data_IF_987906188382
#
_entry.id   IF_987906188382
#
_cell.length_a   1.000
_cell.length_b   1.000
_cell.length_c   1.000
_cell.angle_alpha   90.00
_cell.angle_beta   90.00
_cell.angle_gamma   90.00
#
_symmetry.space_group_name_H-M   'P 1'
#
loop_
_entity.id
_entity.type
_entity.pdbx_description
1 polymer ?
#
# COMPACT_ATOMS: atom_id res chain seq x y z
N UNK A 1 -31.02 9.13 9.44
CA UNK A 1 -31.64 10.72 9.15
C UNK A 1 -30.25 11.55 9.40
N UNK A 2 -30.40 12.45 8.28
CA UNK A 2 -29.05 12.78 8.44
C UNK A 2 -29.11 14.28 9.60
N UNK A 3 -28.40 14.44 10.36
CA UNK A 3 -28.58 15.00 11.48
C UNK A 3 -27.53 16.62 11.84
N UNK A 4 -26.37 16.87 10.33
CA UNK A 4 -25.83 18.04 10.24
C UNK A 4 -26.57 18.92 9.52
N UNK A 5 -26.85 20.00 10.02
CA UNK A 5 -27.34 21.30 9.98
C UNK A 5 -26.98 22.19 8.45
N UNK A 6 -25.87 21.80 8.13
CA UNK A 6 -24.97 22.04 7.04
C UNK A 6 -24.60 23.70 8.13
N UNK A 7 -23.95 23.76 8.86
CA UNK A 7 -24.13 25.52 9.31
C UNK A 7 -22.49 25.30 8.72
N UNK A 8 -21.71 25.00 8.18
CA UNK A 8 -20.33 24.89 7.56
C UNK A 8 -20.21 24.35 6.34
N UNK A 9 -19.73 25.20 5.09
CA UNK A 9 -19.17 24.26 3.84
C UNK A 9 -19.34 22.59 3.94
N UNK A 10 -20.20 22.48 2.98
CA UNK A 10 -20.29 21.09 2.90
C UNK A 10 -20.77 20.67 1.42
N UNK A 11 -19.68 19.97 1.54
CA UNK A 11 -19.69 18.82 -0.34
C UNK A 11 -20.47 17.13 -0.05
N UNK A 12 -21.92 17.44 -0.45
CA UNK A 12 -22.86 16.45 -1.04
C UNK A 12 -23.18 15.41 -1.97
N UNK A 13 -23.44 14.67 -2.12
CA UNK A 13 -23.40 13.91 -3.20
C UNK A 13 -25.40 13.49 -3.27
N UNK A 14 -25.82 13.12 -4.14
CA UNK A 14 -27.36 12.92 -4.32
C UNK A 14 -27.56 11.66 -4.84
N UNK A 15 -28.48 10.79 -4.21
CA UNK A 15 -29.40 9.30 -3.97
C UNK A 15 -28.37 8.34 -3.37
N UNK A 16 -27.20 8.99 -2.85
CA UNK A 16 -26.72 7.89 -1.90
C UNK A 16 -27.82 7.97 0.03
N UNK A 17 -28.23 7.25 0.09
CA UNK A 17 -28.37 6.17 1.48
C UNK A 17 -29.21 5.45 1.41
N UNK A 18 -29.55 4.04 2.26
CA UNK A 18 -29.98 3.51 3.31
C UNK A 18 -29.75 3.47 3.71
N UNK A 19 -31.02 3.33 4.59
CA UNK A 19 -31.37 3.40 6.27
C UNK A 19 -29.77 2.39 7.02
N UNK A 20 -29.07 3.29 7.71
CA UNK A 20 -28.55 2.31 8.65
C UNK A 20 -29.48 2.16 9.85
N UNK A 21 -28.97 0.44 10.03
CA UNK A 21 -29.26 0.32 11.52
C UNK A 21 -28.67 0.66 12.59
N UNK A 22 -29.42 1.61 13.62
CA UNK A 22 -28.67 2.11 15.04
C UNK A 22 -28.22 0.80 16.03
N UNK A 23 -26.63 0.93 15.79
CA UNK A 23 -25.78 0.02 16.52
C UNK A 23 -25.88 0.05 18.22
N UNK A 24 -26.66 -0.97 18.98
CA UNK A 24 -26.64 -0.77 20.00
C UNK A 24 -25.74 -1.78 20.97
N UNK A 25 -25.40 -2.56 20.21
CA UNK A 25 -23.87 -3.83 20.92
C UNK A 25 -22.94 -4.30 19.44
N UNK A 26 -22.12 -4.62 20.67
CA UNK A 26 -21.08 -5.62 18.99
C UNK A 26 -21.51 -6.59 18.55
N UNK A 27 -22.59 -7.28 18.79
CA UNK A 27 -22.65 -8.79 19.07
C UNK A 27 -23.36 -8.97 17.64
N UNK A 28 -23.75 -8.27 16.25
CA UNK A 28 -24.31 -8.48 15.24
C UNK A 28 -22.91 -8.58 14.57
N UNK A 29 -22.04 -7.29 15.31
CA UNK A 29 -20.71 -6.93 14.33
C UNK A 29 -19.61 -8.18 14.15
N UNK A 30 -19.93 -8.68 15.66
CA UNK A 30 -19.00 -9.99 15.76
C UNK A 30 -19.37 -11.40 15.22
N UNK A 31 -20.65 -11.28 14.75
CA UNK A 31 -21.45 -12.36 14.19
C UNK A 31 -21.07 -12.21 12.51
N UNK A 32 -21.34 -10.78 12.14
CA UNK A 32 -20.59 -10.58 10.44
C UNK A 32 -19.16 -10.70 10.14
N UNK A 33 -18.66 -10.02 10.90
CA UNK A 33 -17.25 -10.36 10.80
C UNK A 33 -16.72 -11.86 11.00
N UNK A 34 -16.94 -12.44 11.83
CA UNK A 34 -16.25 -14.11 11.58
C UNK A 34 -17.79 -14.82 10.92
N UNK A 35 -18.85 -14.13 10.45
CA UNK A 35 -19.13 -14.49 9.20
C UNK A 35 -18.31 -14.83 8.04
N UNK A 36 -17.85 -13.46 7.91
CA UNK A 36 -17.01 -13.00 6.56
C UNK A 36 -15.39 -13.55 6.59
N UNK A 37 -15.23 -13.80 7.90
CA UNK A 37 -13.67 -14.23 8.32
C UNK A 37 -13.83 -15.73 9.07
N UNK A 38 -14.23 -16.29 8.44
CA UNK A 38 -14.75 -17.71 9.62
C UNK A 38 -12.95 -18.38 9.85
N UNK A 39 -11.71 -18.19 9.85
CA UNK A 39 -10.79 -18.63 9.87
C UNK A 39 -10.16 -18.09 11.13
N UNK A 40 -10.72 -16.42 10.91
CA UNK A 40 -10.46 -15.65 12.48
C UNK A 40 -10.97 -15.74 13.63
N UNK A 41 -12.47 -16.68 13.90
CA UNK A 41 -13.11 -16.55 14.45
C UNK A 41 -12.00 -17.85 15.76
N UNK A 42 -10.82 -18.76 15.08
CA UNK A 42 -9.98 -19.59 15.74
C UNK A 42 -8.75 -19.18 16.28
N UNK A 43 -8.91 -17.74 15.51
CA UNK A 43 -7.21 -17.46 15.63
C UNK A 43 -6.88 -16.34 16.96
N UNK A 44 -6.20 -15.81 17.79
CA UNK A 44 -6.13 -14.94 18.86
C UNK A 44 -5.71 -13.61 18.07
N UNK A 45 -7.11 -12.53 18.46
CA UNK A 45 -6.71 -11.18 17.90
C UNK A 45 -6.30 -10.35 19.26
N UNK A 46 -5.86 -10.74 20.08
CA UNK A 46 -5.34 -9.85 21.46
C UNK A 46 -4.53 -9.07 20.80
N UNK A 47 -4.22 -8.23 21.35
CA UNK A 47 -3.56 -6.94 20.76
C UNK A 47 -3.41 -6.64 19.62
N UNK A 48 -4.07 -6.85 18.39
CA UNK A 48 -4.14 -6.49 17.39
C UNK A 48 -5.61 -5.81 16.82
N UNK A 49 -5.34 -4.61 16.48
CA UNK A 49 -6.80 -3.67 16.27
C UNK A 49 -7.35 -3.67 14.84
N UNK A 50 -8.16 -4.49 14.36
CA UNK A 50 -8.84 -3.95 12.87
C UNK A 50 -9.33 -2.99 12.84
N UNK A 51 -8.52 -2.38 11.98
CA UNK A 51 -9.19 -0.87 11.31
C UNK A 51 -9.37 -0.33 10.31
N UNK A 52 -10.28 0.49 10.26
CA UNK A 52 -10.12 1.52 8.93
C UNK A 52 -11.46 0.60 7.55
N UNK A 53 -10.99 0.73 6.33
CA UNK A 53 -12.23 0.46 5.94
C UNK A 53 -13.01 -1.24 5.91
N UNK A 54 -12.59 -1.75 6.61
CA UNK A 54 -12.94 -3.42 6.73
C UNK A 54 -13.90 -3.29 7.12
N UNK A 55 -13.74 -2.68 8.50
CA UNK A 55 -14.55 -2.22 9.69
C UNK A 55 -15.98 -1.58 9.26
N UNK A 56 -15.68 -0.53 8.23
CA UNK A 56 -16.44 0.57 8.28
C UNK A 56 -17.40 -0.22 7.31
N UNK A 57 -16.89 -1.35 6.27
CA UNK A 57 -17.67 -2.09 5.21
C UNK A 57 -18.60 -2.81 6.10
N UNK A 58 -18.67 -3.39 6.97
CA UNK A 58 -19.38 -4.16 7.99
C UNK A 58 -20.37 -3.37 8.73
N UNK A 59 -20.01 -2.57 9.29
CA UNK A 59 -20.89 -1.33 9.75
C UNK A 59 -21.81 -0.66 8.90
N UNK A 60 -21.08 -0.64 7.95
CA UNK A 60 -22.61 -0.24 6.82
C UNK A 60 -23.26 -0.97 5.98
N UNK A 61 -22.87 -2.14 5.87
CA UNK A 61 -23.53 -3.66 5.18
C UNK A 61 -22.87 -3.51 3.83
N UNK A 62 -21.92 -2.36 3.88
CA UNK A 62 -21.56 -2.12 2.11
C UNK A 62 -20.20 -2.61 1.92
N UNK A 63 -20.07 -4.22 1.87
CA UNK A 63 -18.47 -4.53 1.40
C UNK A 63 -17.57 -4.25 0.23
N UNK A 64 -17.08 -3.21 0.53
CA UNK A 64 -16.07 -2.88 -0.47
C UNK A 64 -14.58 -2.81 0.10
N UNK A 65 -14.07 -3.48 1.10
CA UNK A 65 -12.82 -3.89 1.25
C UNK A 65 -12.43 -4.89 0.58
N UNK A 66 -10.65 -4.03 0.39
CA UNK A 66 -9.77 -5.63 -0.49
C UNK A 66 -8.96 -5.92 0.32
N UNK A 67 -8.77 -5.49 1.64
CA UNK A 67 -7.80 -5.86 3.09
C UNK A 67 -8.55 -5.58 4.28
N UNK A 68 -7.87 -6.50 5.12
CA UNK A 68 -7.63 -5.90 6.58
C UNK A 68 -6.70 -5.86 6.59
N UNK A 69 -6.62 -4.50 7.72
CA UNK A 69 -5.50 -3.80 8.15
C UNK A 69 -5.64 -3.98 9.76
N UNK A 70 -4.74 -4.52 10.46
CA UNK A 70 -4.53 -4.90 11.55
C UNK A 70 -3.25 -4.18 12.03
N UNK A 71 -3.59 -3.37 13.69
CA UNK A 71 -2.06 -2.74 13.99
C UNK A 71 -1.97 -3.34 15.94
N UNK A 72 -0.49 -3.37 15.87
CA UNK A 72 -0.39 -3.71 17.43
C UNK A 72 -0.60 -2.37 18.51
N UNK A 73 -1.13 -2.98 19.72
CA UNK A 73 -1.82 -2.43 20.57
C UNK A 73 -0.61 -2.95 21.62
N UNK A 74 0.18 -2.23 22.66
CA UNK A 74 1.05 -2.83 23.68
C UNK A 74 0.24 -3.21 24.50
N UNK A 75 -1.10 -1.91 25.05
CA UNK A 75 -1.40 -1.96 26.15
C UNK A 75 -0.44 -1.76 27.39
N UNK A 76 0.88 -1.13 27.16
CA UNK A 76 1.77 -0.91 28.74
C UNK A 76 2.53 0.50 27.93
N UNK A 77 2.12 1.29 28.88
CA UNK A 77 2.96 2.68 28.17
C UNK A 77 4.93 2.87 29.09
N UNK A 78 4.77 1.86 29.99
CA UNK A 78 6.36 1.40 30.37
C UNK A 78 7.18 1.02 29.62
N UNK A 79 6.48 0.38 28.79
CA UNK A 79 7.82 -0.65 27.66
C UNK A 79 8.92 0.94 26.81
N UNK A 80 10.09 -0.07 26.82
CA UNK A 80 11.01 0.92 25.84
C UNK A 80 10.63 1.35 24.42
N UNK A 81 11.47 1.64 23.62
CA UNK A 81 10.77 1.30 22.16
C UNK A 81 11.70 0.00 21.63
N UNK A 82 12.79 -0.51 21.90
CA UNK A 82 12.90 -1.41 21.55
C UNK A 82 11.99 -2.76 22.02
N UNK A 83 11.41 -2.84 23.71
CA UNK A 83 10.32 -3.89 23.43
C UNK A 83 9.29 -3.93 23.06
N UNK A 84 9.27 -2.73 23.01
CA UNK A 84 7.46 -2.20 22.16
C UNK A 84 8.01 -3.17 20.77
N UNK A 85 8.73 -2.37 19.78
CA UNK A 85 9.24 -3.39 18.78
C UNK A 85 9.30 -4.80 18.68
N UNK A 86 9.82 -5.53 19.54
CA UNK A 86 10.10 -6.43 20.11
C UNK A 86 8.95 -7.03 20.47
N UNK A 87 8.25 -7.18 21.28
CA UNK A 87 6.48 -7.31 21.20
C UNK A 87 5.26 -7.21 20.08
N UNK A 88 5.59 -6.24 19.68
CA UNK A 88 5.29 -6.41 18.05
C UNK A 88 5.50 -7.88 16.87
N UNK A 89 6.42 -7.58 17.10
CA UNK A 89 6.73 -9.04 16.07
C UNK A 89 6.46 -10.49 16.34
N UNK A 90 6.86 -10.29 18.41
CA UNK A 90 6.66 -11.71 18.50
C UNK A 90 5.18 -11.70 18.51
N UNK A 91 3.99 -10.61 18.32
CA UNK A 91 2.23 -11.25 18.36
C UNK A 91 2.18 -11.07 16.92
N UNK A 92 2.52 -10.27 16.00
CA UNK A 92 2.29 -10.83 14.73
C UNK A 92 3.03 -11.78 14.35
N UNK A 93 4.55 -12.36 14.58
CA UNK A 93 4.54 -13.77 14.74
C UNK A 93 3.89 -14.93 14.98
N UNK A 94 3.16 -15.11 15.83
CA UNK A 94 2.55 -15.27 17.01
C UNK A 94 0.91 -15.88 15.81
N UNK A 95 0.36 -14.20 15.62
CA UNK A 95 -0.52 -14.20 14.38
C UNK A 95 -0.36 -15.01 13.32
N UNK A 96 0.40 -14.51 12.54
CA UNK A 96 0.60 -15.56 11.23
C UNK A 96 0.96 -17.22 11.59
N UNK A 97 1.68 -17.40 12.41
CA UNK A 97 2.05 -19.13 12.83
C UNK A 97 0.33 -19.52 13.22
N UNK A 98 -0.42 -19.30 13.94
CA UNK A 98 -2.07 -19.42 14.04
C UNK A 98 -2.72 -19.55 12.69
N UNK A 99 -2.89 -18.10 11.94
CA UNK A 99 -3.09 -18.59 10.86
C UNK A 99 -2.64 -19.82 10.17
N UNK A 100 -1.58 -19.92 9.76
CA UNK A 100 -1.18 -21.62 8.81
C UNK A 100 -1.76 -22.74 9.47
N UNK A 101 -1.61 -22.85 11.33
CA UNK A 101 -1.59 -23.65 11.81
C UNK A 101 -3.33 -24.09 11.82
N UNK A 102 -4.30 -22.99 12.36
CA UNK A 102 -5.18 -23.35 11.81
C UNK A 102 -6.22 -24.47 10.69
N UNK A 103 -5.28 -23.38 9.52
CA UNK A 103 -5.88 -24.07 8.20
C UNK A 103 -4.95 -25.45 7.86
N UNK A 104 -3.83 -25.91 8.38
CA UNK A 104 -3.08 -27.43 8.19
C UNK A 104 -3.89 -28.18 9.19
N UNK A 105 -4.76 -28.02 10.18
CA UNK A 105 -5.79 -28.54 11.22
C UNK A 105 -6.51 -28.84 10.40
N UNK A 106 -7.56 -27.84 9.89
CA UNK A 106 -8.73 -28.20 8.98
C UNK A 106 -8.24 -29.32 8.10
N UNK A 107 -7.22 -29.24 7.36
CA UNK A 107 -6.75 -29.93 6.13
C UNK A 107 -6.23 -31.43 6.80
N UNK A 108 -6.51 -31.52 7.81
CA UNK A 108 -5.77 -32.63 8.68
C UNK A 108 -6.87 -33.64 8.88
N UNK A 109 -7.92 -32.84 9.45
CA UNK A 109 -9.24 -32.53 10.12
C UNK A 109 -9.75 -33.75 8.79
N UNK A 110 -9.62 -33.25 7.94
CA UNK A 110 -10.18 -33.54 6.26
C UNK A 110 -9.95 -34.69 5.56
N UNK A 111 -8.67 -34.54 5.56
CA UNK A 111 -7.95 -35.89 5.16
C UNK A 111 -8.12 -37.19 5.99
N UNK A 112 -8.10 -37.01 7.68
CA UNK A 112 -8.62 -38.15 8.32
C UNK A 112 -9.74 -38.51 8.20
N UNK A 113 -10.81 -37.80 8.07
CA UNK A 113 -12.08 -38.05 7.65
C UNK A 113 -12.12 -39.17 6.59
N UNK A 114 -11.70 -38.79 5.31
CA UNK A 114 -11.36 -39.06 4.08
C UNK A 114 -11.03 -40.59 4.26
N UNK A 115 -9.89 -40.73 5.00
CA UNK A 115 -9.55 -41.88 5.49
C UNK A 115 -10.07 -43.03 6.22
N UNK A 116 -10.48 -42.11 7.26
CA UNK A 116 -11.60 -43.10 7.84
C UNK A 116 -12.96 -43.62 6.94
N UNK A 117 -13.29 -43.23 6.03
CA UNK A 117 -14.96 -43.11 5.45
C UNK A 117 -14.29 -43.99 4.55
N UNK A 118 -13.43 -43.84 3.85
CA UNK A 118 -13.01 -44.80 3.02
C UNK A 118 -12.52 -46.60 3.11
N UNK A 119 -12.86 -46.67 4.67
CA UNK A 119 -12.72 -47.82 5.48
C UNK A 119 -14.26 -48.52 5.05
N UNK A 120 -15.20 -47.76 4.72
CA UNK A 120 -16.72 -48.07 4.72
C UNK A 120 -17.07 -47.64 3.63
N UNK A 121 -16.80 -46.26 2.60
CA UNK A 121 -17.39 -46.26 1.29
C UNK A 121 -15.79 -45.93 0.77
N UNK A 122 -15.44 -46.81 0.05
CA UNK A 122 -14.43 -46.75 -0.76
C UNK A 122 -14.59 -45.50 -1.77
N UNK A 123 -15.36 -44.95 -2.40
CA UNK A 123 -15.63 -43.89 -3.19
C UNK A 123 -15.68 -42.55 -2.71
N UNK A 124 -16.13 -42.48 -1.07
CA UNK A 124 -16.07 -41.25 -0.26
C UNK A 124 -14.20 -40.46 -0.47
N UNK A 125 -14.72 -39.12 -1.13
CA UNK A 125 -13.47 -38.63 -1.56
C UNK A 125 -14.16 -36.99 -0.70
N UNK A 126 -12.80 -36.16 -0.14
CA UNK A 126 -12.96 -34.81 -0.06
C UNK A 126 -12.64 -34.19 -1.34
N UNK A 127 -13.39 -32.85 -1.80
CA UNK A 127 -13.64 -32.08 -2.79
C UNK A 127 -11.51 -31.17 -2.63
N UNK A 128 -10.97 -30.85 -3.69
CA UNK A 128 -10.05 -30.30 -3.48
C UNK A 128 -10.48 -28.83 -2.74
N UNK A 129 -11.93 -28.17 -3.08
CA UNK A 129 -12.42 -27.00 -3.04
C UNK A 129 -12.14 -27.19 -1.45
N UNK A 130 -12.66 -28.00 -0.62
CA UNK A 130 -12.83 -27.90 1.00
C UNK A 130 -11.14 -27.84 1.65
N UNK A 131 -9.82 -27.65 0.80
CA UNK A 131 -8.93 -28.08 1.74
C UNK A 131 -8.22 -27.12 1.14
N UNK A 132 -7.32 -26.02 2.03
CA UNK A 132 -6.82 -24.40 1.90
C UNK A 132 -5.49 -25.51 1.50
N UNK A 133 -5.44 -24.50 -0.23
CA UNK A 133 -3.72 -24.78 -0.56
C UNK A 133 -2.60 -24.34 0.04
N UNK A 134 -1.94 -24.74 1.46
CA UNK A 134 -1.21 -24.49 2.11
C UNK A 134 0.07 -23.78 0.61
N UNK A 135 0.55 -24.27 -0.26
CA UNK A 135 1.57 -23.99 -0.57
C UNK A 135 1.42 -22.30 -1.32
N UNK A 136 0.37 -22.02 -1.32
CA UNK A 136 -0.58 -20.74 -1.61
C UNK A 136 -0.31 -19.38 -0.46
N UNK A 137 0.25 -20.19 0.35
CA UNK A 137 0.13 -19.26 1.89
C UNK A 137 1.45 -18.67 1.66
N UNK A 138 0.89 -17.34 1.92
CA UNK A 138 2.24 -16.26 1.66
C UNK A 138 2.10 -15.18 2.75
N UNK A 139 3.64 -14.70 3.01
CA UNK A 139 4.13 -13.48 3.72
C UNK A 139 4.94 -12.74 3.74
N UNK A 140 4.62 -11.62 3.76
CA UNK A 140 5.90 -10.47 2.87
C UNK A 140 6.13 -9.52 3.84
N UNK A 141 7.35 -9.29 4.31
CA UNK A 141 7.38 -8.03 4.91
C UNK A 141 8.38 -6.85 3.78
N UNK A 142 7.55 -6.02 4.25
CA UNK A 142 8.21 -4.78 3.57
C UNK A 142 7.96 -3.88 4.71
N UNK A 143 9.17 -3.15 4.97
CA UNK A 143 9.22 -1.89 6.19
C UNK A 143 9.06 -2.45 7.35
N UNK A 144 7.64 -1.77 8.31
CA UNK A 144 6.96 -2.12 9.44
C UNK A 144 6.14 -3.06 9.32
N UNK A 145 5.87 -3.36 7.76
CA UNK A 145 4.26 -4.16 7.73
C UNK A 145 4.22 -5.72 7.04
N UNK A 146 3.50 -6.55 7.30
CA UNK A 146 3.52 -7.67 7.24
C UNK A 146 2.06 -7.96 6.09
N UNK A 147 2.35 -8.06 5.14
CA UNK A 147 1.20 -9.02 3.86
C UNK A 147 0.97 -9.90 4.15
N UNK A 148 -0.04 -10.58 4.46
CA UNK A 148 -0.83 -12.14 4.69
C UNK A 148 -1.19 -12.50 3.24
N UNK A 149 -1.32 -13.44 2.18
CA UNK A 149 -2.02 -13.66 1.52
C UNK A 149 -2.75 -15.17 1.69
N UNK A 150 -4.08 -15.07 2.34
CA UNK A 150 -4.56 -16.57 2.42
C UNK A 150 -4.99 -17.39 1.41
N UNK A 151 -4.44 -19.02 1.45
CA UNK A 151 -5.09 -19.66 0.79
C UNK A 151 -6.74 -19.99 0.79
N UNK A 152 -7.35 -19.51 -0.49
CA UNK A 152 -8.92 -19.80 0.05
C UNK A 152 -9.46 -21.32 -0.90
N UNK A 153 -10.72 -21.33 -0.09
CA UNK A 153 -11.33 -22.36 -0.17
C UNK A 153 -12.37 -22.48 -1.45
N UNK A 154 -12.94 -21.10 -1.81
CA UNK A 154 -13.47 -20.74 -2.90
C UNK A 154 -12.93 -19.35 -3.90
N UNK A 155 -11.88 -18.91 -3.71
CA UNK A 155 -11.06 -17.86 -5.29
C UNK A 155 -11.68 -16.52 -4.79
N UNK A 156 -11.50 -15.90 -3.14
CA UNK A 156 -11.68 -14.50 -3.13
C UNK A 156 -10.12 -14.24 -2.31
N UNK A 157 -8.89 -14.36 -2.56
CA UNK A 157 -7.96 -13.69 -1.80
C UNK A 157 -8.08 -12.39 -0.88
N UNK A 158 -8.10 -12.78 -0.19
CA UNK A 158 -8.23 -10.97 0.84
C UNK A 158 -7.15 -10.68 1.42
N UNK A 159 -6.09 -10.03 0.86
CA UNK A 159 -5.22 -10.18 2.09
C UNK A 159 -4.65 -9.20 3.90
N UNK A 160 -4.69 -9.79 4.48
CA UNK A 160 -4.13 -9.13 5.57
C UNK A 160 -3.24 -8.42 6.03
N UNK A 161 -3.16 -7.21 6.18
CA UNK A 161 -1.62 -6.54 6.81
C UNK A 161 -2.25 -6.41 7.82
N UNK A 162 -0.64 -6.28 8.88
CA UNK A 162 -0.01 -6.14 9.85
C UNK A 162 0.45 -5.28 9.89
N UNK A 163 0.30 -4.17 10.35
CA UNK A 163 1.55 -3.09 10.62
C UNK A 163 2.05 -3.21 12.06
N UNK A 164 3.46 -2.94 12.35
CA UNK A 164 4.16 -3.56 13.90
C UNK A 164 4.35 -1.83 14.41
N UNK A 165 3.66 -1.02 13.78
CA UNK A 165 4.09 0.31 14.69
C UNK A 165 3.33 0.09 15.95
N UNK A 166 4.24 0.03 17.30
CA UNK A 166 3.43 -0.49 18.53
C UNK A 166 3.06 0.64 18.82
N UNK A 167 1.85 0.93 18.80
CA UNK A 167 0.72 1.53 19.80
C UNK A 167 0.42 1.41 21.53
N UNK A 168 1.07 2.84 22.28
CA UNK A 168 0.64 2.02 23.95
C UNK A 168 -0.51 1.69 23.97
N UNK A 169 -1.98 2.60 23.72
CA UNK A 169 -3.31 2.25 23.50
C UNK A 169 -4.21 2.58 22.26
N UNK A 170 -5.08 2.19 22.40
CA UNK A 170 -6.47 1.90 21.04
C UNK A 170 -6.45 3.63 20.55
N UNK A 171 -6.84 4.39 22.07
CA UNK A 171 -6.84 5.60 21.10
C UNK A 171 -5.73 6.27 20.99
N UNK A 172 -4.56 6.52 21.41
CA UNK A 172 -2.92 6.58 20.62
C UNK A 172 -3.00 6.08 19.23
N UNK A 173 -3.72 5.11 18.57
CA UNK A 173 -3.96 4.37 17.23
C UNK A 173 -5.15 5.34 16.94
N UNK A 174 -6.04 5.15 17.11
CA UNK A 174 -7.27 6.45 17.13
C UNK A 174 -7.38 7.50 16.62
N UNK A 175 -6.59 8.29 17.47
CA UNK A 175 -6.15 9.31 17.12
C UNK A 175 -4.79 9.70 15.96
N UNK A 176 -4.35 9.09 15.34
CA UNK A 176 -3.07 9.34 14.40
C UNK A 176 -4.10 9.19 12.86
N UNK A 177 -5.20 8.48 12.76
CA UNK A 177 -6.11 8.14 11.06
C UNK A 177 -6.65 9.65 11.17
N UNK A 178 -6.24 9.71 9.58
CA UNK A 178 -6.11 11.20 9.07
C UNK A 178 -7.71 11.13 8.56
N UNK A 179 -8.79 10.17 8.66
CA UNK A 179 -10.02 10.06 8.05
C UNK A 179 -10.97 10.14 9.00
N UNK A 180 -11.60 10.90 9.71
CA UNK A 180 -12.42 10.25 10.75
C UNK A 180 -13.75 9.42 10.78
N UNK A 181 -14.38 9.14 9.25
CA UNK A 181 -14.90 7.98 9.28
C UNK A 181 -14.66 7.11 9.58
N UNK A 182 -12.92 6.96 9.58
CA UNK A 182 -11.97 5.65 9.52
C UNK A 182 -11.29 5.63 10.57
N UNK A 183 -11.64 6.44 11.76
CA UNK A 183 -11.58 6.01 12.59
C UNK A 183 -11.35 5.81 13.72
N UNK A 184 -12.37 4.08 13.68
CA UNK A 184 -13.33 2.82 13.75
C UNK A 184 -12.06 1.82 13.85
N UNK A 185 -12.67 0.98 15.11
CA UNK A 185 -11.40 -0.46 15.25
C UNK A 185 -12.35 -1.51 16.10
N UNK A 186 -12.03 -2.61 15.34
CA UNK A 186 -12.60 -3.97 16.16
C UNK A 186 -11.44 -4.39 16.37
N UNK A 187 -11.44 -4.18 18.37
CA UNK A 187 -10.57 -4.74 19.15
C UNK A 187 -10.94 -5.13 20.52
N UNK A 188 -10.45 -6.25 21.12
CA UNK A 188 -10.75 -6.74 22.19
C UNK A 188 -12.21 -7.74 22.19
N UNK A 189 -12.79 -8.21 20.81
CA UNK A 189 -14.05 -7.95 20.50
C UNK A 189 -15.43 -7.22 20.55
N UNK A 190 -14.80 -6.10 20.69
CA UNK A 190 -15.75 -4.83 20.87
C UNK A 190 -15.60 -3.87 19.41
N UNK A 191 -16.26 -3.06 18.74
CA UNK A 191 -16.22 -2.26 18.15
C UNK A 191 -15.79 -0.36 18.87
N UNK A 192 -14.88 0.10 18.83
CA UNK A 192 -14.58 1.60 19.02
C UNK A 192 -14.18 2.30 17.83
N UNK A 193 -14.98 3.79 18.14
CA UNK A 193 -15.03 4.57 17.75
C UNK A 193 -14.00 5.99 18.16
N UNK A 194 -13.48 6.97 17.64
CA UNK A 194 -13.05 8.10 18.34
C UNK A 194 -14.47 8.80 18.27
N UNK A 195 -14.23 10.00 19.37
CA UNK A 195 -15.48 11.35 19.09
C UNK A 195 -14.97 11.29 17.52
N UNK A 196 -14.42 12.06 16.85
CA UNK A 196 -14.95 12.59 15.63
C UNK A 196 -15.69 11.31 14.56
N UNK A 197 -15.06 9.93 14.97
CA UNK A 197 -15.42 8.69 13.98
C UNK A 197 -17.08 8.44 14.23
N UNK A 198 -17.36 8.63 15.73
CA UNK A 198 -18.31 8.60 16.03
C UNK A 198 -19.36 10.17 15.51
N UNK A 199 -18.94 11.05 15.81
CA UNK A 199 -19.90 11.98 15.05
C UNK A 199 -19.82 12.22 13.51
N UNK A 200 -18.83 11.47 12.68
CA UNK A 200 -18.88 10.85 11.27
C UNK A 200 -19.82 9.92 10.94
N UNK A 201 -19.95 8.94 11.67
CA UNK A 201 -20.68 7.98 11.55
C UNK A 201 -22.23 8.20 11.62
N UNK A 202 -22.40 9.17 12.96
CA UNK A 202 -24.03 9.39 12.60
C UNK A 202 -24.33 10.58 12.09
N UNK A 203 -23.28 11.43 11.16
CA UNK A 203 -24.20 12.62 10.81
C UNK A 203 -23.40 12.29 9.30
N UNK A 204 -23.20 11.25 9.31
CA UNK A 204 -22.68 10.87 7.62
C UNK A 204 -21.72 11.96 6.62
N UNK A 205 -20.75 12.48 7.52
CA UNK A 205 -20.13 13.85 7.03
C UNK A 205 -18.60 13.65 7.94
N UNK A 206 -17.40 14.15 7.10
CA UNK A 206 -16.15 14.32 7.92
C UNK A 206 -15.44 15.50 7.70
N UNK A 207 -14.44 16.58 8.53
CA UNK A 207 -14.00 17.79 8.32
C UNK A 207 -12.78 17.40 8.05
N UNK A 208 -12.47 17.98 6.80
CA UNK A 208 -11.19 18.43 5.72
C UNK A 208 -11.09 19.83 5.98
N UNK A 209 -9.87 20.36 6.78
CA UNK A 209 -9.43 21.56 7.60
C UNK A 209 -8.22 21.85 6.35
N UNK A 210 -8.04 20.74 5.39
CA UNK A 210 -6.78 21.10 4.92
C UNK A 210 -5.08 21.69 5.19
N UNK A 211 -5.12 20.62 6.26
CA UNK A 211 -3.62 20.78 6.43
C UNK A 211 -2.61 19.80 5.88
N UNK A 212 -3.40 18.59 5.50
CA UNK A 212 -2.51 17.91 3.86
C UNK A 212 -2.80 17.68 2.79
N UNK A 213 -2.15 18.09 2.16
CA UNK A 213 -1.92 17.62 0.36
C UNK A 213 -1.63 16.00 0.16
N UNK A 214 -0.71 15.36 0.85
CA UNK A 214 -0.61 14.06 0.86
C UNK A 214 -1.60 13.45 -0.22
N UNK A 215 -1.15 12.91 -1.52
CA UNK A 215 -1.69 12.50 -2.57
C UNK A 215 -2.67 10.85 -2.12
N UNK A 216 -2.25 10.58 -1.08
CA UNK A 216 -3.11 9.40 -0.15
C UNK A 216 -4.13 9.73 0.76
N UNK A 217 -4.06 10.82 1.65
CA UNK A 217 -4.92 11.69 2.00
C UNK A 217 -6.22 12.22 0.85
N UNK A 218 -5.67 12.86 0.17
CA UNK A 218 -6.85 13.27 -0.89
C UNK A 218 -7.33 12.17 -1.92
N UNK A 219 -6.56 11.00 -2.43
CA UNK A 219 -7.68 10.00 -2.55
C UNK A 219 -8.49 9.42 -1.39
N UNK A 220 -8.14 9.38 -0.34
CA UNK A 220 -9.16 8.82 0.56
C UNK A 220 -10.31 9.84 0.90
N UNK A 221 -10.05 11.08 0.85
CA UNK A 221 -11.01 11.89 0.95
C UNK A 221 -12.20 11.96 -0.11
N UNK A 222 -11.70 11.46 -1.80
CA UNK A 222 -12.77 11.40 -2.63
C UNK A 222 -13.31 10.26 -2.16
N UNK A 223 -12.33 9.20 -2.23
CA UNK A 223 -12.87 7.53 -1.32
C UNK A 223 -14.02 7.70 -0.83
N UNK A 224 -14.02 7.97 -0.16
CA UNK A 224 -15.14 8.19 1.08
C UNK A 224 -16.15 8.73 0.86
N UNK A 225 -15.93 10.08 0.00
CA UNK A 225 -17.05 10.98 -0.28
C UNK A 225 -18.00 10.24 -1.43
N UNK A 226 -17.65 9.22 -2.29
CA UNK A 226 -18.06 8.06 -2.71
C UNK A 226 -18.63 7.08 -2.49
N UNK A 227 -18.19 6.50 -1.38
CA UNK A 227 -18.76 5.89 -0.03
C UNK A 227 -19.81 6.47 0.42
N UNK A 228 -20.20 7.67 0.40
CA UNK A 228 -21.93 8.60 0.81
C UNK A 228 -21.07 9.35 2.00
N UNK A 229 -19.94 9.90 2.44
CA UNK A 229 -19.77 10.53 3.59
C UNK A 229 -20.04 11.86 2.80
N UNK A 230 -20.78 13.07 3.37
CA UNK A 230 -20.34 14.39 3.09
C UNK A 230 -18.89 15.09 3.52
N UNK A 231 -18.70 16.15 2.60
CA UNK A 231 -17.32 16.75 3.23
C UNK A 231 -17.28 18.03 3.56
N UNK A 232 -17.28 18.45 5.31
CA UNK A 232 -17.13 19.51 5.90
C UNK A 232 -15.82 20.24 5.45
N UNK A 233 -15.81 21.37 4.92
CA UNK A 233 -14.75 22.33 4.24
C UNK A 233 -14.77 23.55 5.29
N UNK A 234 -13.91 23.25 6.31
CA UNK A 234 -14.02 24.43 7.96
C UNK A 234 -13.66 25.83 7.32
N UNK A 235 -12.26 25.86 6.30
CA UNK A 235 -11.87 27.01 5.78
C UNK A 235 -12.56 27.24 4.45
N UNK A 236 -12.97 27.10 3.97
CA UNK A 236 -13.96 27.82 2.33
C UNK A 236 -14.80 28.58 2.32
N UNK A 237 -14.30 29.01 1.32
CA UNK A 237 -14.82 30.45 1.08
C UNK A 237 -15.90 30.52 0.29
N UNK A 238 -17.27 30.30 0.74
CA UNK A 238 -18.40 30.09 0.00
C UNK A 238 -18.93 31.18 -0.70
N UNK A 239 -18.55 32.84 -0.21
CA UNK A 239 -18.65 33.39 -1.38
C UNK A 239 -17.80 34.29 -2.66
N UNK A 240 -16.77 33.13 -2.50
CA UNK A 240 -16.13 33.11 -3.87
C UNK A 240 -16.62 32.14 -4.95
N UNK A 241 -17.70 31.58 -4.67
CA UNK A 241 -18.02 30.27 -5.29
C UNK A 241 -18.86 31.12 -6.80
N UNK A 242 -18.40 30.81 -7.67
CA UNK A 242 -19.25 31.17 -8.40
C UNK A 242 -20.24 30.85 -8.93
N UNK A 243 -21.81 31.29 -9.17
CA UNK A 243 -22.90 30.28 -9.40
C UNK A 243 -23.95 30.54 -10.59
N UNK A 244 -23.12 31.41 -11.52
CA UNK A 244 -24.03 31.81 -12.43
C UNK A 244 -24.19 30.44 -13.73
N UNK A 245 -23.46 29.47 -13.73
CA UNK A 245 -23.46 28.60 -14.90
C UNK A 245 -25.09 27.73 -14.43
N UNK A 246 -25.23 27.77 -12.94
CA UNK A 246 -26.34 27.22 -12.52
C UNK A 246 -27.69 27.42 -13.04
N UNK A 247 -27.42 29.33 -13.56
CA UNK A 247 -28.96 29.65 -14.36
C UNK A 247 -29.26 28.81 -15.59
N UNK A 248 -27.99 28.56 -15.82
CA UNK A 248 -28.25 27.85 -17.57
C UNK A 248 -28.35 26.31 -17.49
N UNK A 249 -28.30 25.70 -16.69
CA UNK A 249 -28.69 24.35 -16.01
C UNK A 249 -26.63 23.37 -16.21
N UNK A 250 -26.02 24.85 -16.45
CA UNK A 250 -24.71 23.99 -15.98
C UNK A 250 -24.18 23.88 -15.11
N UNK A 251 -22.39 23.01 -15.14
CA UNK A 251 -22.30 22.93 -13.65
C UNK A 251 -21.60 24.26 -13.44
N UNK A 252 -20.53 24.03 -12.22
CA UNK A 252 -19.62 24.85 -11.68
C UNK A 252 -18.79 23.99 -11.11
N UNK A 253 -17.31 24.85 -11.79
CA UNK A 253 -16.03 24.03 -11.43
C UNK A 253 -15.47 24.71 -10.26
N UNK A 254 -15.22 24.29 -9.35
CA UNK A 254 -14.95 24.87 -8.03
C UNK A 254 -12.99 23.98 -8.32
N UNK A 255 -12.01 24.88 -8.43
CA UNK A 255 -10.50 24.61 -8.71
C UNK A 255 -9.82 25.22 -7.31
N UNK A 256 -9.87 24.37 -6.54
CA UNK A 256 -8.87 24.33 -5.53
C UNK A 256 -7.56 23.94 -5.53
N UNK A 257 -6.62 24.19 -5.00
CA UNK A 257 -5.30 23.93 -5.21
C UNK A 257 -5.47 22.61 -5.03
N UNK A 258 -5.65 21.93 -3.80
CA UNK A 258 -6.04 20.65 -3.72
C UNK A 258 -6.92 19.64 -4.28
N UNK A 259 -7.90 20.01 -4.64
CA UNK A 259 -9.00 19.51 -5.25
C UNK A 259 -9.95 20.08 -6.00
N UNK A 260 -10.16 19.79 -6.90
CA UNK A 260 -11.09 20.00 -8.00
C UNK A 260 -12.67 19.44 -8.00
N UNK A 261 -13.77 20.45 -7.35
CA UNK A 261 -15.19 19.63 -7.43
C UNK A 261 -15.94 20.34 -8.43
N UNK A 262 -16.65 19.68 -9.02
CA UNK A 262 -17.66 19.69 -10.44
C UNK A 262 -19.09 19.83 -9.23
N UNK A 263 -19.27 21.16 -9.28
CA UNK A 263 -20.92 20.92 -8.56
C UNK A 263 -22.24 21.17 -9.22
N UNK A 264 -23.09 20.72 -9.05
CA UNK A 264 -24.04 20.96 -10.01
C UNK A 264 -25.47 21.68 -9.61
N UNK A 265 -25.25 22.01 -8.28
CA UNK A 265 -25.98 23.32 -7.62
C UNK A 265 -25.82 23.10 -5.79
N UNK A 266 -25.70 24.88 -5.54
CA UNK A 266 -25.66 24.76 -4.41
C UNK A 266 -27.19 25.34 -3.85
N UNK A 267 -27.36 25.02 -2.27
CA UNK A 267 -29.02 25.16 -1.67
C UNK A 267 -28.41 25.38 -0.06
N UNK A 268 -29.00 26.46 -0.12
CA UNK A 268 -29.36 28.03 0.83
C UNK A 268 -27.92 28.26 1.12
N UNK A 269 -26.67 28.54 1.84
CA UNK A 269 -25.79 29.27 2.21
C UNK A 269 -24.61 28.62 2.13
N UNK A 270 -24.39 27.00 2.39
CA UNK A 270 -23.20 26.08 2.49
C UNK A 270 -23.54 24.57 2.36
N UNK A 271 -24.43 24.57 1.32
CA UNK A 271 -24.56 23.13 0.90
C UNK A 271 -24.39 23.07 -0.16
N UNK A 272 -23.47 22.29 -0.69
CA UNK A 272 -23.02 22.04 -2.46
C UNK A 272 -23.31 20.29 -2.56
N UNK A 273 -23.87 20.37 -4.04
CA UNK A 273 -24.40 19.42 -4.48
C UNK A 273 -23.40 19.20 -5.57
N UNK A 274 -22.38 17.83 -5.25
CA UNK A 274 -21.58 17.75 -5.99
C UNK A 274 -21.73 16.40 -6.95
N UNK A 275 -21.02 16.43 -8.30
CA UNK A 275 -20.93 15.11 -9.12
C UNK A 275 -20.33 14.26 -8.75
N UNK A 276 -18.67 14.82 -9.20
CA UNK A 276 -17.93 14.18 -8.78
C UNK A 276 -16.91 15.18 -7.85
N UNK A 277 -15.62 14.34 -7.31
CA UNK A 277 -14.10 15.52 -6.90
C UNK A 277 -13.31 14.96 -7.73
N UNK A 278 -12.08 15.59 -7.97
CA UNK A 278 -11.33 15.14 -9.10
C UNK A 278 -9.31 15.62 -8.04
N UNK A 279 -8.83 14.74 -8.20
CA UNK A 279 -7.67 15.55 -7.48
C UNK A 279 -6.78 16.19 -9.10
N UNK A 280 -6.36 17.38 -8.66
CA UNK A 280 -5.45 18.53 -9.36
C UNK A 280 -4.61 17.16 -9.79
N UNK A 281 -3.99 17.59 -11.26
CA UNK A 281 -3.45 17.04 -12.19
C UNK A 281 -2.37 17.24 -11.86
N UNK A 282 -0.96 16.66 -11.21
CA UNK A 282 0.20 16.91 -10.78
C UNK A 282 0.78 16.41 -11.92
N UNK A 283 1.18 18.27 -12.40
CA UNK A 283 2.27 17.84 -13.10
C UNK A 283 3.80 17.96 -12.57
N UNK A 284 4.34 16.72 -11.98
CA UNK A 284 5.20 17.08 -11.44
C UNK A 284 6.63 17.19 -12.33
N UNK A 285 7.05 18.55 -11.70
CA UNK A 285 9.27 18.34 -12.20
C UNK A 285 9.67 17.02 -11.76
N UNK A 286 10.39 15.93 -11.94
CA UNK A 286 10.90 15.27 -11.25
C UNK A 286 12.47 16.30 -10.22
N UNK A 287 12.19 16.42 -8.89
CA UNK A 287 13.07 17.23 -8.41
C UNK A 287 14.25 15.95 -7.41
N UNK A 288 15.27 16.12 -7.26
CA UNK A 288 16.01 15.23 -6.58
C UNK A 288 15.51 14.92 -4.63
N UNK A 289 14.64 15.86 -4.45
CA UNK A 289 14.82 15.19 -3.00
C UNK A 289 13.74 14.42 -2.87
N UNK A 290 12.68 14.17 -3.96
CA UNK A 290 12.07 12.82 -3.69
C UNK A 290 12.84 11.95 -4.20
N UNK A 291 13.64 11.22 -2.77
CA UNK A 291 14.26 10.16 -2.96
C UNK A 291 13.10 9.19 -3.55
N UNK A 292 14.09 8.10 -3.99
CA UNK A 292 13.78 7.47 -5.00
C UNK A 292 12.59 6.71 -5.09
N UNK A 293 11.27 7.10 -5.82
CA UNK A 293 9.48 6.52 -5.58
C UNK A 293 10.11 5.25 -5.71
N UNK A 294 10.11 4.61 -4.45
CA UNK A 294 10.45 3.08 -4.38
C UNK A 294 9.70 2.27 -5.23
N UNK A 295 10.68 1.48 -6.39
CA UNK A 295 9.83 0.94 -7.37
C UNK A 295 8.53 -0.16 -7.32
N UNK A 296 8.01 0.07 -6.25
CA UNK A 296 6.63 -0.18 -5.58
C UNK A 296 5.32 0.79 -5.29
N UNK A 297 5.90 2.19 -5.47
CA UNK A 297 5.02 3.38 -5.87
C UNK A 297 4.17 3.38 -6.68
N UNK A 298 4.41 2.88 -7.63
CA UNK A 298 4.22 2.49 -9.01
C UNK A 298 3.48 1.93 -9.45
N UNK A 299 3.79 0.69 -8.47
CA UNK A 299 2.78 -0.37 -8.38
C UNK A 299 1.52 -0.54 -7.46
N UNK A 300 1.67 0.57 -6.51
CA UNK A 300 0.20 1.26 -5.88
C UNK A 300 -0.37 1.36 -6.59
N UNK A 301 -0.37 1.68 -7.52
CA UNK A 301 -1.98 2.32 -8.52
C UNK A 301 -2.34 1.36 -9.37
N UNK A 302 -1.87 -0.20 -9.35
CA UNK A 302 -2.82 -0.91 -10.03
C UNK A 302 -3.79 -1.31 -9.44
N UNK A 303 -4.80 -0.75 -10.01
CA UNK A 303 -6.05 -0.86 -9.50
C UNK A 303 -6.70 -2.62 -9.53
N UNK A 304 -6.02 -3.40 -10.18
CA UNK A 304 -6.20 -4.39 -10.74
C UNK A 304 -6.03 -6.08 -9.57
N UNK A 305 -7.12 -6.77 -9.77
CA UNK A 305 -6.92 -8.23 -8.91
C UNK A 305 -6.13 -9.06 -9.15
N UNK A 306 -4.64 -8.91 -9.99
CA UNK A 306 -3.76 -9.35 -9.99
C UNK A 306 -2.35 -9.43 -9.56
N UNK A 307 -2.73 -9.28 -8.36
CA UNK A 307 -1.09 -9.26 -7.09
C UNK A 307 -0.51 -10.40 -7.11
N UNK A 308 -0.51 -11.31 -7.96
CA UNK A 308 1.04 -12.03 -7.83
C UNK A 308 2.22 -11.26 -8.15
N UNK A 309 2.57 -10.56 -7.29
CA UNK A 309 4.08 -10.19 -7.25
C UNK A 309 4.84 -11.59 -7.58
N UNK A 310 5.26 -12.14 -8.77
CA UNK A 310 5.79 -13.33 -8.99
C UNK A 310 7.71 -13.58 -7.78
N UNK A 311 8.24 -14.57 -7.39
CA UNK A 311 8.99 -14.76 -6.83
C UNK A 311 10.38 -14.09 -7.55
N UNK A 312 9.98 -14.21 -8.73
CA UNK A 312 11.24 -13.56 -9.94
C UNK A 312 11.45 -12.04 -9.37
N UNK A 313 10.38 -11.94 -9.70
CA UNK A 313 10.32 -10.15 -9.24
C UNK A 313 10.92 -9.60 -7.76
N UNK A 314 10.44 -10.32 -6.77
CA UNK A 314 10.52 -9.82 -5.41
C UNK A 314 12.34 -9.85 -5.01
N UNK A 315 13.12 -11.02 -5.99
CA UNK A 315 14.48 -11.14 -6.33
C UNK A 315 14.94 -10.02 -6.63
N UNK A 316 14.35 -9.57 -7.91
CA UNK A 316 14.77 -8.81 -8.79
C UNK A 316 14.77 -7.11 -7.93
N UNK A 317 13.74 -7.08 -7.31
CA UNK A 317 13.76 -5.71 -6.37
C UNK A 317 14.78 -5.62 -5.20
N UNK A 318 15.01 -7.15 -4.56
CA UNK A 318 16.33 -7.10 -3.85
C UNK A 318 17.27 -7.06 -4.57
N UNK A 319 17.58 -7.15 -5.32
CA UNK A 319 18.89 -7.48 -5.53
C UNK A 319 19.20 -5.70 -6.31
N UNK A 320 18.19 -5.23 -6.95
CA UNK A 320 18.18 -3.49 -6.99
C UNK A 320 18.64 -2.96 -5.73
N UNK A 321 17.58 -3.18 -4.65
CA UNK A 321 17.80 -2.55 -3.09
C UNK A 321 19.07 -2.72 -2.78
N UNK A 322 19.95 -3.91 -2.63
CA UNK A 322 20.79 -4.46 -2.35
C UNK A 322 22.21 -3.53 -2.80
N UNK A 323 22.22 -3.39 -4.19
CA UNK A 323 23.24 -2.86 -5.01
C UNK A 323 22.96 -1.28 -4.97
N UNK A 324 22.15 -0.87 -4.72
CA UNK A 324 21.58 1.38 -4.60
C UNK A 324 22.06 0.92 -2.89
N UNK A 325 22.28 0.28 -2.21
CA UNK A 325 22.37 0.40 -0.70
C UNK A 325 20.89 1.22 -0.19
N UNK A 326 20.13 0.75 -0.52
CA UNK A 326 18.56 0.82 -0.38
C UNK A 326 18.06 -0.25 0.46
N UNK A 327 18.13 -0.09 1.68
CA UNK A 327 17.49 -1.16 2.99
C UNK A 327 16.17 -1.07 2.70
N UNK A 328 15.09 0.09 2.70
CA UNK A 328 14.05 0.78 3.10
C UNK A 328 13.38 -0.65 1.91
N UNK A 329 13.56 0.10 0.63
CA UNK A 329 13.15 -1.34 -0.28
C UNK A 329 12.99 -2.50 -0.40
N UNK A 330 13.70 -3.32 0.75
CA UNK A 330 14.03 -4.96 1.14
C UNK A 330 12.34 -5.50 0.76
N UNK A 331 11.89 -6.40 0.40
CA UNK A 331 11.26 -7.29 0.52
C UNK A 331 11.32 -8.79 1.10
N UNK A 332 11.20 -9.29 2.50
CA UNK A 332 11.43 -10.40 2.79
C UNK A 332 10.24 -11.35 2.73
N UNK A 333 10.12 -12.27 2.17
CA UNK A 333 9.08 -13.30 1.90
C UNK A 333 8.90 -14.65 2.84
N UNK A 334 8.03 -15.19 2.81
CA UNK A 334 7.92 -17.02 3.03
C UNK A 334 7.00 -17.60 2.52
N UNK A 335 6.84 -18.68 1.83
CA UNK A 335 6.20 -18.99 1.19
C UNK A 335 5.59 -20.82 1.71
N UNK A 336 3.86 -21.33 1.68
CA UNK A 336 3.82 -22.59 2.15
C UNK A 336 4.20 -22.45 3.31
N UNK A 337 4.88 -24.34 3.67
CA UNK A 337 5.85 -24.56 4.98
C UNK A 337 6.97 -23.46 5.18
N UNK A 338 7.62 -22.61 4.16
CA UNK A 338 8.73 -21.90 4.31
C UNK A 338 7.93 -20.19 4.41
N UNK A 339 6.80 -20.03 5.16
CA UNK A 339 6.53 -18.78 5.36
C UNK A 339 7.11 -18.17 6.78
N UNK A 340 8.17 -18.70 7.58
CA UNK A 340 8.30 -18.31 8.57
C UNK A 340 9.62 -17.71 7.99
N UNK A 341 10.26 -17.76 6.41
CA UNK A 341 11.30 -17.01 5.77
C UNK A 341 11.12 -15.54 6.18
N UNK A 342 9.84 -14.92 6.29
CA UNK A 342 9.16 -13.74 6.18
C UNK A 342 9.33 -13.27 7.45
N UNK A 343 10.06 -13.51 8.57
CA UNK A 343 10.31 -12.80 9.76
C UNK A 343 12.41 -12.76 9.71
N UNK A 344 12.65 -13.54 8.81
CA UNK A 344 14.20 -13.11 8.64
C UNK A 344 14.91 -11.52 8.68
N UNK A 345 15.46 -11.15 9.56
CA UNK A 345 16.02 -9.71 9.53
C UNK A 345 16.16 -9.39 7.80
N UNK A 346 16.94 -9.68 7.05
CA UNK A 346 16.99 -9.62 5.98
C UNK A 346 16.46 -10.38 5.02
N UNK A 347 16.23 -10.13 3.11
CA UNK A 347 15.91 -10.76 2.15
C UNK A 347 17.01 -12.27 2.07
N UNK A 348 16.11 -13.37 1.52
CA UNK A 348 17.03 -14.10 1.50
C UNK A 348 17.98 -13.72 0.03
N UNK A 349 18.96 -13.70 -0.17
CA UNK A 349 20.15 -13.63 -1.59
C UNK A 349 21.48 -14.42 -1.76
N UNK A 350 20.94 -15.28 -2.72
CA UNK A 350 22.34 -15.90 -3.05
C UNK A 350 23.35 -15.57 -4.07
N UNK A 351 24.02 -15.71 -4.38
CA UNK A 351 25.03 -15.83 -5.17
C UNK A 351 24.38 -16.22 -7.05
N UNK A 352 23.90 -17.60 -7.21
CA UNK A 352 22.87 -17.94 -7.82
C UNK A 352 21.98 -17.36 -7.89
N UNK A 353 21.04 -16.76 -7.44
CA UNK A 353 20.17 -15.24 -7.77
C UNK A 353 20.52 -14.47 -8.33
N UNK A 354 21.72 -13.96 -7.34
CA UNK A 354 22.70 -12.66 -8.45
C UNK A 354 23.01 -13.12 -9.92
N UNK A 355 23.58 -14.23 -10.53
CA UNK A 355 24.30 -14.72 -11.26
C UNK A 355 22.59 -14.75 -12.40
N UNK A 356 21.68 -15.49 -12.05
CA UNK A 356 20.23 -15.53 -12.79
C UNK A 356 19.55 -14.38 -13.20
N UNK A 357 19.84 -13.52 -11.92
CA UNK A 357 19.11 -12.22 -12.47
C UNK A 357 19.79 -10.93 -13.69
N UNK A 358 21.59 -11.59 -13.44
CA UNK A 358 22.28 -10.77 -14.46
C UNK A 358 21.98 -11.34 -15.78
N UNK A 359 21.53 -12.73 -16.02
CA UNK A 359 21.26 -13.17 -17.27
C UNK A 359 19.88 -12.58 -17.82
N UNK A 360 19.08 -12.27 -16.87
CA UNK A 360 17.97 -11.84 -17.77
C UNK A 360 18.11 -10.25 -17.51
N UNK A 361 18.99 -9.99 -17.05
CA UNK A 361 18.94 -8.12 -17.41
C UNK A 361 19.85 -8.01 -18.60
N UNK A 362 20.53 -8.45 -19.03
CA UNK A 362 21.87 -8.49 -20.07
C UNK A 362 20.48 -8.41 -21.87
N UNK A 363 19.47 -9.12 -21.36
CA UNK A 363 18.64 -8.94 -22.35
C UNK A 363 17.55 -8.12 -21.95
N UNK A 364 17.42 -7.70 -21.34
CA UNK A 364 16.46 -5.85 -20.94
C UNK A 364 17.28 -4.81 -21.22
N UNK A 365 18.31 -5.02 -20.99
CA UNK A 365 19.20 -3.81 -21.18
C UNK A 365 19.85 -3.88 -22.81
N UNK A 366 19.60 -4.71 -23.64
CA UNK A 366 20.13 -4.76 -24.91
C UNK A 366 19.40 -5.63 -25.56
N UNK A 367 18.54 -5.46 -26.48
CA UNK A 367 17.81 -6.00 -27.66
C UNK A 367 17.37 -6.12 -28.55
N UNK A 368 17.17 -6.76 -29.95
CA UNK A 368 17.47 -6.23 -30.98
C UNK A 368 17.83 -5.05 -31.75
N UNK A 369 19.46 -4.93 -30.94
CA UNK A 369 20.19 -3.83 -31.33
C UNK A 369 19.89 -2.37 -30.84
N UNK A 370 19.00 -2.51 -29.56
CA UNK A 370 18.47 -1.26 -29.01
C UNK A 370 19.07 -1.65 -27.49
N UNK A 371 19.41 -0.33 -27.17
CA UNK A 371 19.70 0.14 -25.63
C UNK A 371 19.12 0.83 -24.78
N UNK A 372 18.76 0.09 -23.43
CA UNK A 372 17.44 0.72 -22.67
C UNK A 372 18.54 1.51 -21.54
N UNK A 373 18.57 2.46 -21.88
CA UNK A 373 19.16 3.17 -21.00
C UNK A 373 19.02 2.94 -19.69
N UNK A 374 17.60 3.30 -18.75
CA UNK A 374 16.60 3.32 -17.90
C UNK A 374 16.85 2.02 -17.46
N UNK A 375 17.28 0.92 -18.06
CA UNK A 375 17.72 -0.24 -17.56
C UNK A 375 18.78 -0.55 -17.04
N UNK A 376 19.51 0.25 -18.49
CA UNK A 376 21.14 -0.06 -17.51
C UNK A 376 21.38 0.65 -16.28
N UNK A 377 20.68 2.05 -16.15
CA UNK A 377 20.99 2.73 -15.05
C UNK A 377 20.32 2.18 -13.84
N UNK A 378 19.61 1.58 -13.81
CA UNK A 378 19.10 1.14 -12.79
C UNK A 378 19.53 -0.32 -12.20
N UNK A 379 20.30 -1.02 -13.02
CA UNK A 379 20.67 -2.21 -13.15
C UNK A 379 22.26 -2.34 -12.83
N UNK A 380 22.99 -0.93 -13.06
CA UNK A 380 24.50 -1.03 -13.03
C UNK A 380 24.90 0.28 -12.03
N UNK A 381 24.06 0.33 -10.60
CA UNK A 381 24.07 1.43 -9.62
C UNK A 381 25.84 2.16 -9.46
N UNK A 382 26.68 0.63 -9.58
CA UNK A 382 28.10 1.16 -9.56
C UNK A 382 29.14 2.07 -9.93
N UNK A 383 28.37 2.54 -11.30
CA UNK A 383 28.87 3.81 -12.13
C UNK A 383 28.01 4.38 -12.24
N UNK A 384 28.30 5.93 -12.43
CA UNK A 384 27.39 7.21 -12.71
C UNK A 384 27.00 6.53 -14.18
N UNK A 385 25.83 7.55 -14.60
CA UNK A 385 25.06 7.74 -15.74
C UNK A 385 26.13 7.87 -16.59
N UNK A 386 26.82 8.98 -16.75
CA UNK A 386 27.91 9.23 -17.62
C UNK A 386 28.97 8.68 -17.70
N UNK A 387 29.24 7.54 -17.07
CA UNK A 387 30.47 6.79 -16.91
C UNK A 387 29.73 4.87 -17.89
N UNK A 388 28.39 4.96 -17.45
CA UNK A 388 27.37 4.05 -18.22
C UNK A 388 27.76 4.05 -19.85
N UNK A 389 27.10 5.13 -20.16
CA UNK A 389 26.92 5.79 -21.44
C UNK A 389 28.54 5.81 -22.11
N UNK A 390 29.39 6.41 -21.23
CA UNK A 390 30.65 6.37 -22.40
C UNK A 390 31.37 4.90 -22.20
N UNK A 391 31.31 4.01 -21.52
CA UNK A 391 31.64 2.71 -21.77
C UNK A 391 30.68 1.45 -22.80
N UNK A 392 29.32 2.19 -23.28
CA UNK A 392 28.83 1.11 -24.22
C UNK A 392 29.33 1.57 -25.10
N UNK A 393 28.73 3.16 -25.32
CA UNK A 393 28.56 4.40 -26.51
C UNK A 393 30.28 5.11 -26.87
N UNK A 394 30.36 5.34 -25.88
CA UNK A 394 31.73 6.40 -25.85
C UNK A 394 32.93 6.09 -26.84
N UNK A 395 33.49 5.09 -25.98
CA UNK A 395 34.49 3.91 -26.11
C UNK A 395 34.67 3.53 -27.58
N UNK A 396 33.34 2.69 -27.96
CA UNK A 396 33.34 2.75 -29.34
C UNK A 396 33.58 3.75 -30.42
N UNK A 397 32.39 4.55 -30.20
CA UNK A 397 32.43 6.12 -31.08
C UNK A 397 33.88 6.38 -31.26
N UNK A 398 34.59 6.37 -29.76
CA UNK A 398 36.33 6.77 -30.24
C UNK A 398 37.23 6.00 -30.79
N UNK A 399 37.05 4.88 -30.53
CA UNK A 399 37.52 3.90 -31.31
C UNK A 399 37.38 4.08 -32.86
N UNK A 400 35.73 4.10 -33.27
CA UNK A 400 35.63 3.72 -34.11
C UNK A 400 36.12 5.02 -35.56
N UNK A 401 36.01 6.18 -34.55
CA UNK A 401 36.37 7.86 -35.14
C UNK A 401 38.22 7.47 -35.50
N UNK A 402 38.95 7.09 -34.61
CA UNK A 402 40.62 6.72 -34.59
C UNK A 402 40.44 5.89 -35.58
N UNK A 403 39.83 5.01 -36.22
CA UNK A 403 40.04 4.25 -37.70
C UNK A 403 39.74 4.99 -38.86
N UNK A 404 39.07 6.05 -38.67
CA UNK A 404 38.41 6.86 -39.58
C UNK A 404 37.39 6.70 -40.24
N UNK A 405 36.44 6.24 -39.58
CA UNK A 405 35.34 5.32 -39.91
C UNK A 405 34.08 6.74 -39.26
N UNK A 406 33.13 6.71 -40.90
CA UNK A 406 32.08 8.29 -40.40
C UNK A 406 31.06 7.51 -39.59
N UNK A 407 30.35 8.58 -38.75
CA UNK A 407 29.84 8.63 -37.89
C UNK A 407 28.36 7.36 -38.59
N UNK A 408 27.90 7.64 -39.91
CA UNK A 408 27.08 7.12 -40.36
C UNK A 408 27.00 5.63 -40.29
N UNK A 409 28.47 4.61 -40.11
CA UNK A 409 28.86 3.39 -40.44
C UNK A 409 28.70 2.53 -39.06
N UNK A 410 28.76 3.58 -38.20
CA UNK A 410 29.50 2.96 -36.47
C UNK A 410 28.24 2.02 -36.22
N UNK A 411 27.18 2.06 -36.31
CA UNK A 411 26.26 1.23 -35.41
C UNK A 411 25.74 0.18 -36.26
N UNK A 412 26.43 -1.48 -36.35
CA UNK A 412 26.55 -1.88 -36.85
C UNK A 412 26.57 -3.50 -36.37
N UNK A 413 26.46 -4.87 -36.71
CA UNK A 413 27.00 -5.91 -36.13
C UNK A 413 27.69 -5.64 -35.15
N UNK A 414 29.56 -5.36 -35.51
CA UNK A 414 30.49 -5.06 -34.41
C UNK A 414 30.06 -4.58 -33.40
N UNK A 415 28.72 -3.08 -33.54
CA UNK A 415 28.31 -2.30 -32.10
C UNK A 415 28.09 -3.22 -31.47
N UNK A 416 27.09 -4.02 -32.02
CA UNK A 416 26.21 -5.28 -31.21
C UNK A 416 27.20 -6.22 -30.47
N UNK A 417 28.16 -6.67 -31.10
CA UNK A 417 29.20 -7.74 -30.14
C UNK A 417 29.89 -6.43 -29.24
N UNK A 418 30.12 -5.58 -29.66
CA UNK A 418 30.85 -4.36 -28.24
C UNK A 418 30.19 -4.05 -27.30
N UNK A 419 28.83 -4.23 -27.49
CA UNK A 419 27.70 -3.73 -26.69
C UNK A 419 27.39 -5.08 -25.65
N UNK A 420 27.55 -6.46 -26.40
CA UNK A 420 27.44 -7.47 -25.95
C UNK A 420 28.86 -8.09 -24.55
N UNK A 421 30.02 -7.66 -25.45
CA UNK A 421 31.40 -8.30 -24.60
C UNK A 421 31.37 -7.09 -22.95
N UNK A 422 30.86 -5.96 -23.61
CA UNK A 422 30.89 -4.73 -22.46
C UNK A 422 30.04 -5.14 -21.34
N UNK A 423 28.68 -5.51 -21.97
CA UNK A 423 28.01 -5.62 -20.59
C UNK A 423 28.15 -7.01 -19.96
N UNK A 424 29.05 -7.89 -20.25
CA UNK A 424 29.25 -9.07 -19.84
C UNK A 424 30.50 -8.91 -18.85
N UNK A 425 31.18 -7.68 -18.97
CA UNK A 425 32.42 -6.90 -17.96
C UNK A 425 31.38 -6.51 -16.90
N UNK A 426 30.53 -5.53 -17.33
CA UNK A 426 29.52 -4.75 -16.44
C UNK A 426 29.07 -5.88 -15.42
N UNK A 427 28.61 -6.81 -16.20
CA UNK A 427 27.89 -7.91 -15.27
C UNK A 427 28.80 -8.36 -14.45
N UNK A 428 29.60 -9.34 -15.06
CA UNK A 428 30.79 -9.44 -13.85
C UNK A 428 31.09 -8.82 -12.53
N UNK A 429 31.57 -7.65 -13.11
CA UNK A 429 31.96 -6.14 -11.97
C UNK A 429 30.48 -6.23 -10.88
N UNK A 430 29.53 -6.22 -11.65
CA UNK A 430 28.44 -5.86 -10.74
C UNK A 430 27.78 -7.05 -9.50
N UNK A 431 28.26 -8.60 -10.10
CA UNK A 431 27.82 -9.61 -9.45
C UNK A 431 29.33 -9.41 -8.26
N UNK A 432 30.44 -9.27 -8.83
CA UNK A 432 31.25 -9.05 -7.36
C UNK A 432 31.40 -8.07 -6.43
N UNK A 433 30.60 -7.15 -6.92
CA UNK A 433 30.51 -5.64 -5.82
C UNK A 433 28.72 -6.31 -5.17
N UNK A 434 27.86 -7.06 -5.51
CA UNK A 434 26.60 -7.81 -5.40
C UNK A 434 27.25 -8.67 -3.96
N UNK A 435 28.10 -9.82 -4.32
CA UNK A 435 28.30 -10.77 -3.52
C UNK A 435 29.00 -10.27 -2.23
N UNK A 436 30.09 -8.86 -2.09
CA UNK A 436 30.62 -8.38 -1.07
C UNK A 436 29.36 -7.73 -0.28
N UNK A 437 28.37 -7.47 -1.29
CA UNK A 437 27.57 -6.40 -0.44
C UNK A 437 26.61 -7.43 0.15
N UNK A 438 26.41 -8.70 0.23
CA UNK A 438 25.79 -9.59 0.44
C UNK A 438 26.50 -10.10 2.39
N UNK A 439 27.95 -10.13 1.59
CA UNK A 439 28.48 -10.40 3.10
C UNK A 439 28.47 -9.42 4.42
N UNK A 440 28.57 -7.93 3.46
CA UNK A 440 28.38 -6.71 4.47
C UNK A 440 27.03 -6.22 5.41
N UNK A 441 26.12 -6.97 4.45
CA UNK A 441 24.21 -6.98 4.97
C UNK A 441 24.22 -7.71 5.67
N UNK A 442 24.92 -8.77 6.01
CA UNK A 442 24.91 -9.54 7.59
C UNK A 442 25.39 -8.96 8.81
N UNK A 443 26.55 -7.99 8.64
CA UNK A 443 26.78 -7.46 10.01
C UNK A 443 25.73 -6.17 9.95
N UNK A 444 25.08 -5.16 9.45
CA UNK A 444 24.39 -4.56 9.70
C UNK A 444 23.48 -4.91 10.64
N UNK A 445 22.92 -3.71 11.35
CA UNK A 445 21.41 -3.99 12.07
C UNK A 445 20.90 -3.35 11.48
N UNK A 446 19.54 -3.53 11.48
CA UNK A 446 18.27 -3.33 10.55
C UNK A 446 17.53 -2.61 11.38
N UNK A 447 17.33 -0.84 11.00
CA UNK A 447 16.74 -0.09 11.56
C UNK A 447 15.57 -0.28 11.03
N UNK A 448 14.30 -0.70 11.48
CA UNK A 448 13.30 -0.90 11.01
C UNK A 448 12.31 0.29 10.71
N UNK A 449 12.34 0.74 9.10
CA UNK A 449 11.59 2.01 9.00
C UNK A 449 9.97 1.98 8.56
N UNK A 450 9.47 2.85 9.78
CA UNK A 450 7.91 3.04 9.83
C UNK A 450 7.21 3.70 8.89
N UNK A 451 6.55 2.87 7.74
CA UNK A 451 5.73 3.23 6.41
C UNK A 451 4.86 4.87 6.63
N UNK A 452 4.75 4.70 8.03
CA UNK A 452 3.97 6.05 8.18
C UNK A 452 5.17 7.23 8.12
N UNK A 453 6.35 6.88 8.21
CA UNK A 453 7.24 8.14 7.85
C UNK A 453 7.30 8.81 6.59
N UNK A 454 6.89 7.41 5.98
CA UNK A 454 7.21 7.65 4.09
C UNK A 454 5.56 8.78 3.86
N UNK A 455 4.39 9.34 4.93
CA UNK A 455 3.17 9.70 4.60
C UNK A 455 3.55 11.43 5.39
N UNK A 456 4.82 12.02 5.83
CA UNK A 456 5.26 12.86 6.24
C UNK A 456 5.45 13.95 5.55
N UNK A 457 5.31 13.82 4.63
CA UNK A 457 6.27 14.53 3.27
C UNK A 457 5.58 15.65 2.31
N UNK A 458 4.52 16.28 2.67
CA UNK A 458 3.49 17.17 2.27
C UNK A 458 1.86 17.40 3.67
N UNK A 459 2.71 18.19 4.60
CA UNK A 459 2.17 19.17 5.33
C UNK A 459 2.08 20.65 4.31
N UNK A 460 0.45 20.82 4.45
CA UNK A 460 0.62 22.63 4.00
C UNK A 460 -0.75 23.28 5.07
N UNK A 461 -0.45 24.37 4.71
CA UNK A 461 -1.37 25.25 5.38
C UNK A 461 -2.76 24.81 4.37
N UNK A 462 -3.67 24.94 5.39
CA UNK A 462 -4.87 25.34 4.76
C UNK A 462 -5.24 26.44 3.46
N UNK A 463 -4.59 27.49 3.93
CA UNK A 463 -4.52 28.69 2.76
C UNK A 463 -3.68 28.05 1.38
N UNK A 464 -2.95 27.99 1.63
CA UNK A 464 -2.25 26.68 0.39
C UNK A 464 -3.05 25.86 -0.15
N UNK A 465 -4.20 24.79 0.69
CA UNK A 465 -5.29 23.73 0.51
C UNK A 465 -6.11 23.89 -0.80
N UNK A 466 -6.85 25.21 -0.10
CA UNK A 466 -7.94 26.15 -0.65
C UNK A 466 -7.65 26.83 -1.59
N UNK A 467 -6.81 26.98 -1.57
CA UNK A 467 -5.99 28.60 -2.63
C UNK A 467 -6.61 29.77 -2.54
N UNK A 468 -7.28 29.99 -3.84
CA UNK A 468 -8.33 31.22 -3.71
C UNK A 468 -9.58 31.00 -2.93
N UNK A 469 -10.33 29.98 -2.70
CA UNK A 469 -11.04 29.92 -2.17
C UNK A 469 -11.02 29.51 -0.39
N UNK A 470 -10.07 30.13 0.21
CA UNK A 470 -9.40 30.26 1.48
C UNK A 470 -10.10 31.20 2.32
N UNK A 471 -10.54 30.77 3.61
CA UNK A 471 -11.68 31.88 4.21
C UNK A 471 -10.31 31.55 5.57
N UNK A 472 -9.95 32.75 6.21
CA UNK A 472 -9.65 32.27 7.84
C UNK A 472 -10.96 32.20 8.79
N UNK A 473 -10.58 31.24 9.61
CA UNK A 473 -11.04 31.06 10.77
C UNK A 473 -11.10 31.86 11.77
N UNK A 474 -11.90 33.07 12.26
CA UNK A 474 -11.71 33.39 13.54
C UNK A 474 -11.87 32.70 14.78
N UNK A 475 -10.52 31.79 15.23
CA UNK A 475 -10.80 31.11 16.31
C UNK A 475 -11.07 32.28 17.73
N UNK A 476 -12.53 31.81 18.14
CA UNK A 476 -13.48 32.61 18.74
C UNK A 476 -12.22 31.90 20.48
N UNK A 477 -11.41 32.44 20.72
CA UNK A 477 -11.00 32.73 21.98
C UNK A 477 -11.56 32.17 23.27
#
# INVERSE_FOLDING_TARGET
MRTWDYSLPTLTKTKRFMDRKPWVDASPFRQAFYQAYPLLKQVKLDNLALIGGSVLSLLTGVFTSKDLDFFVITNNDKLSPEDAAEFAHERVKAFITDLFNVMNAHNTELNDLETNTRKTNPDFRIRPNQLYNLDLFRVRRQLNVYTIELPQLNGISLPIQVILTPYESLAQLLQRIDIACTAIAFFEGDVWFSEMSKFAFENSCFVVDGTSRAPDHLHRIVKYFDRGFDIILTSFDMSKVHTRNFAFGEVEVIDMAALTVVATKIKGTNKIRVDHIKKPKVTRPLTEEDGPAGAFDEYGHVQDSSFKVYAGTIRHNNIICLLNDNPVGFIVDGEGSNFANAFRQWPYITDRMLLFSYETVKSNVYSEGALQLDMLFKYFPFLKPNDLVHRILGSYVATMQQDGRRAAAIFNSTYDEYVDQVLDELIAEQIEIGKKKILEMGKLPVKMVAVELRYQTSNCTPEEFFGTYFKRIETQQ
#
